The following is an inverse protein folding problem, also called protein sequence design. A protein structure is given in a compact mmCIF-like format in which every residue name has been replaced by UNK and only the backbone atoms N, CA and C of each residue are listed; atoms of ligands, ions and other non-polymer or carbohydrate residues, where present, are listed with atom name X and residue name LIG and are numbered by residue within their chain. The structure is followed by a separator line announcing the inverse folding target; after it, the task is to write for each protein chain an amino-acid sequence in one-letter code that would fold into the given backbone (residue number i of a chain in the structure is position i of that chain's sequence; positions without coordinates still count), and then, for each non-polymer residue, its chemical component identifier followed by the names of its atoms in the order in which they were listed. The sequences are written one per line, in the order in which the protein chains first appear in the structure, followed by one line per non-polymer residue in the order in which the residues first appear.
data_IF_926943973371
#
_entry.id   IF_926943973371
#
_cell.length_a   1.000
_cell.length_b   1.000
_cell.length_c   1.000
_cell.angle_alpha   90.00
_cell.angle_beta   90.00
_cell.angle_gamma   90.00
#
_symmetry.space_group_name_H-M   'P 1'
#
loop_
_entity.id
_entity.type
_entity.pdbx_description
1 polymer ?
#
# COMPACT_ATOMS: atom_id res chain seq x y z
N UNK A 1 6.06 19.02 -8.27
CA UNK A 1 6.58 18.00 -8.92
C UNK A 1 5.83 16.82 -8.40
N UNK A 2 4.82 16.22 -9.10
CA UNK A 2 3.97 14.40 -8.93
C UNK A 2 4.89 13.58 -8.70
N UNK A 3 4.77 13.24 -7.87
CA UNK A 3 5.18 12.05 -7.21
C UNK A 3 4.26 10.73 -7.94
N UNK A 4 4.69 9.46 -8.84
CA UNK A 4 4.13 8.93 -9.77
C UNK A 4 4.12 7.16 -9.08
N UNK A 5 2.94 7.07 -9.34
CA UNK A 5 2.32 5.26 -8.75
C UNK A 5 2.32 4.92 -9.98
N UNK A 6 2.47 3.25 -9.33
CA UNK A 6 2.27 2.71 -10.52
C UNK A 6 1.34 2.03 -10.60
N UNK A 7 0.05 1.30 -11.03
CA UNK A 7 -0.46 0.50 -10.76
C UNK A 7 -0.08 -0.99 -11.59
N UNK A 8 0.16 -2.01 -11.16
CA UNK A 8 0.29 -3.34 -11.97
C UNK A 8 -0.70 -4.00 -11.56
N UNK A 9 -0.95 -4.85 -12.45
CA UNK A 9 -2.00 -6.20 -12.52
C UNK A 9 -1.00 -7.30 -12.22
N UNK A 10 -0.82 -7.53 -11.12
CA UNK A 10 -0.23 -8.90 -10.42
C UNK A 10 -1.14 -10.46 -10.81
N UNK A 11 -0.65 -11.24 -11.59
CA UNK A 11 -1.26 -12.13 -11.92
C UNK A 11 -2.05 -13.43 -10.67
N UNK A 12 -1.41 -12.83 -9.62
CA UNK A 12 -1.35 -13.73 -8.34
C UNK A 12 -2.25 -12.70 -7.40
N UNK A 13 -1.49 -11.91 -7.24
CA UNK A 13 -2.27 -10.69 -6.07
C UNK A 13 -3.78 -9.53 -6.73
N UNK A 14 -3.58 -9.61 -8.01
CA UNK A 14 -4.64 -8.51 -8.47
C UNK A 14 -4.04 -6.90 -8.86
N UNK A 15 -4.92 -6.17 -8.51
CA UNK A 15 -4.09 -4.82 -9.26
C UNK A 15 -3.06 -4.21 -7.92
N UNK A 16 -2.10 -4.06 -7.64
CA UNK A 16 -1.52 -3.72 -7.26
C UNK A 16 -0.76 -1.98 -7.37
N UNK A 17 -1.08 -1.25 -6.49
CA UNK A 17 -0.52 0.49 -6.33
C UNK A 17 1.26 0.42 -5.75
N UNK A 18 2.03 0.32 -6.40
CA UNK A 18 3.10 0.59 -6.26
C UNK A 18 3.65 1.95 -6.14
N UNK A 19 3.89 3.01 -5.08
CA UNK A 19 4.61 4.15 -4.75
C UNK A 19 6.06 4.23 -5.84
N UNK A 20 6.29 4.76 -6.84
CA UNK A 20 8.02 4.96 -7.77
C UNK A 20 8.73 6.62 -7.19
N UNK A 21 9.82 6.27 -6.78
CA UNK A 21 10.39 7.54 -6.80
C UNK A 21 11.24 7.93 -8.52
N UNK A 22 10.24 8.78 -8.97
CA UNK A 22 10.27 8.91 -10.74
C UNK A 22 10.36 7.88 -11.91
N UNK A 23 9.70 7.88 -12.61
CA UNK A 23 9.53 6.95 -13.86
C UNK A 23 10.99 6.79 -14.57
N UNK A 24 11.58 5.87 -14.32
CA UNK A 24 12.59 4.77 -14.73
C UNK A 24 12.23 3.40 -14.88
N UNK A 25 11.90 2.66 -15.76
CA UNK A 25 10.63 1.75 -16.03
C UNK A 25 12.10 0.44 -15.50
N UNK A 26 11.85 0.15 -14.06
CA UNK A 26 12.83 -0.88 -13.85
C UNK A 26 11.80 -2.66 -13.57
N UNK A 27 11.93 -3.33 -14.77
CA UNK A 27 11.24 -4.43 -14.24
C UNK A 27 11.83 -5.20 -13.39
N UNK A 28 11.44 -5.14 -11.44
CA UNK A 28 12.50 -5.79 -10.77
C UNK A 28 12.56 -7.01 -10.98
N UNK A 29 13.96 -7.85 -11.14
CA UNK A 29 14.50 -8.97 -11.48
C UNK A 29 14.44 -9.63 -10.17
N UNK A 30 14.45 -10.87 -9.78
CA UNK A 30 14.32 -11.72 -8.63
C UNK A 30 15.69 -11.53 -8.07
N UNK A 31 15.68 -11.16 -7.09
CA UNK A 31 16.87 -10.26 -6.71
C UNK A 31 17.29 -8.96 -6.25
N UNK A 32 16.71 -7.98 -6.87
CA UNK A 32 16.60 -6.51 -6.35
C UNK A 32 16.22 -6.35 -5.31
N UNK A 33 17.44 -5.54 -4.34
CA UNK A 33 17.51 -4.99 -2.85
C UNK A 33 16.56 -4.09 -3.07
N UNK A 34 15.01 -3.62 -3.17
CA UNK A 34 14.05 -2.56 -3.12
C UNK A 34 14.63 -1.74 -1.93
N UNK A 35 15.22 -0.49 -2.03
CA UNK A 35 15.65 0.44 -0.87
C UNK A 35 14.55 0.45 0.00
N UNK A 36 14.13 -0.20 0.83
CA UNK A 36 13.28 0.06 2.08
C UNK A 36 14.08 1.55 3.05
N UNK A 37 14.67 2.47 2.77
CA UNK A 37 14.98 3.42 3.11
C UNK A 37 14.11 4.96 3.17
N UNK A 38 14.89 6.26 4.00
CA UNK A 38 13.48 7.08 3.73
C UNK A 38 13.09 7.63 2.37
N UNK A 39 11.86 7.64 2.64
CA UNK A 39 11.03 7.46 1.24
C UNK A 39 10.60 9.14 1.98
N UNK A 40 10.95 9.53 0.12
CA UNK A 40 10.35 11.42 0.32
C UNK A 40 9.27 11.87 0.84
N UNK A 41 9.16 12.67 1.01
CA UNK A 41 8.05 12.45 2.19
C UNK A 41 6.53 12.98 1.43
N UNK A 42 6.35 13.78 0.38
CA UNK A 42 5.57 14.03 -0.87
C UNK A 42 4.94 12.56 -1.22
N UNK A 43 6.14 11.93 -1.94
CA UNK A 43 5.94 9.88 -2.32
C UNK A 43 4.15 9.89 -1.20
N UNK A 44 4.84 9.43 0.57
CA UNK A 44 4.08 9.21 1.63
C UNK A 44 2.98 9.49 1.30
N UNK A 45 2.97 10.83 1.37
CA UNK A 45 1.49 12.27 1.07
C UNK A 45 0.47 11.50 0.36
N UNK A 46 1.28 11.75 -1.60
CA UNK A 46 0.36 10.76 -2.62
C UNK A 46 0.20 9.79 -2.29
N UNK A 47 0.60 8.85 -1.68
CA UNK A 47 -0.01 7.46 -1.76
C UNK A 47 -1.14 7.57 -0.36
N UNK A 48 -0.71 8.32 0.97
CA UNK A 48 -1.76 8.37 1.95
C UNK A 48 -3.08 9.16 0.79
N UNK A 49 -3.11 10.25 0.32
CA UNK A 49 -4.31 10.51 -0.74
C UNK A 49 -4.91 9.62 -2.10
N UNK A 50 -4.01 8.72 -2.69
CA UNK A 50 -4.44 7.59 -3.46
C UNK A 50 -5.55 6.71 -2.71
N UNK A 51 -4.71 5.86 -1.54
CA UNK A 51 -5.28 5.08 -0.42
C UNK A 51 -7.00 5.75 -0.01
N UNK A 52 -6.52 7.03 0.28
CA UNK A 52 -8.26 7.44 0.97
C UNK A 52 -9.45 7.69 0.16
N UNK A 53 -8.65 7.94 -1.24
CA UNK A 53 -9.77 7.70 -2.36
C UNK A 53 -10.71 6.52 -2.19
N UNK A 54 -9.93 5.45 -2.29
CA UNK A 54 -10.02 3.64 -1.92
C UNK A 54 -10.97 3.96 -0.73
N UNK A 55 -11.21 4.54 0.39
CA UNK A 55 -11.53 3.99 1.63
C UNK A 55 -13.23 4.04 1.84
N UNK A 56 -13.71 5.05 1.07
CA UNK A 56 -15.33 4.99 0.34
C UNK A 56 -15.74 3.65 0.33
N UNK A 57 -14.85 2.83 -0.29
CA UNK A 57 -15.39 1.62 -0.75
C UNK A 57 -15.13 0.26 -0.26
N UNK A 58 -14.30 0.62 1.21
CA UNK A 58 -13.78 -0.17 2.06
C UNK A 58 -13.83 -1.85 1.49
N UNK A 59 -12.35 -1.48 0.32
CA UNK A 59 -12.02 -2.79 -0.26
C UNK A 59 -11.40 -3.59 0.72
N UNK A 60 -11.34 -5.07 0.31
CA UNK A 60 -10.10 -5.65 0.83
C UNK A 60 -9.16 -5.61 0.47
N UNK A 61 -8.18 -5.86 1.01
CA UNK A 61 -6.66 -5.08 0.52
C UNK A 61 -5.58 -6.08 1.63
N UNK A 62 -4.64 -5.87 0.99
CA UNK A 62 -3.16 -6.83 1.37
C UNK A 62 -2.67 -5.69 1.33
N UNK A 63 -2.03 -5.21 2.83
CA UNK A 63 -0.95 -4.48 2.73
C UNK A 63 0.54 -4.96 3.45
N UNK A 64 1.38 -4.92 2.73
CA UNK A 64 2.91 -5.47 3.36
C UNK A 64 3.60 -4.16 3.92
N UNK A 65 4.23 -4.14 5.27
CA UNK A 65 5.29 -3.29 5.66
C UNK A 65 6.41 -4.54 6.16
N UNK A 66 7.66 -4.13 5.75
CA UNK A 66 8.92 -4.84 6.08
C UNK A 66 8.07 -6.51 5.95
N UNK A 67 8.77 -7.49 7.08
CA UNK A 67 8.43 -8.68 6.75
C UNK A 67 7.16 -9.21 7.13
N UNK A 68 6.85 -8.18 7.64
CA UNK A 68 4.69 -8.28 7.60
C UNK A 68 4.05 -8.10 6.53
N UNK A 69 2.93 -8.80 6.79
CA UNK A 69 2.08 -8.54 5.75
C UNK A 69 0.63 -8.87 6.58
N UNK A 70 -0.53 -7.57 6.47
CA UNK A 70 -1.84 -7.83 6.90
C UNK A 70 -2.59 -7.92 5.67
N UNK A 71 -3.55 -8.77 5.77
CA UNK A 71 -5.16 -8.89 5.32
C UNK A 71 -6.48 -8.24 5.71
N UNK A 72 -6.75 -7.27 5.34
CA UNK A 72 -8.26 -6.95 5.99
C UNK A 72 -9.09 -5.96 4.88
N UNK A 73 -10.10 -5.56 5.65
CA UNK A 73 -10.52 -4.10 5.45
C UNK A 73 -10.20 -2.81 5.16
N UNK A 74 -9.69 -2.21 4.36
CA UNK A 74 -9.75 -0.55 4.48
C UNK A 74 -10.65 0.45 4.88
N UNK A 75 -10.12 0.49 5.89
CA UNK A 75 -11.33 1.78 7.03
C UNK A 75 -11.02 3.06 6.82
N UNK A 76 -9.52 3.38 7.19
CA UNK A 76 -9.21 5.04 7.29
C UNK A 76 -7.59 4.83 7.00
N UNK A 77 -7.80 6.31 6.34
CA UNK A 77 -6.01 6.57 6.22
C UNK A 77 -6.33 7.98 6.30
N UNK A 78 -5.10 8.27 7.54
CA UNK A 78 -4.38 9.73 7.73
C UNK A 78 -3.45 9.80 6.92
N UNK A 79 -2.88 10.78 7.38
CA UNK A 79 -1.62 11.44 7.10
C UNK A 79 -0.46 10.54 7.70
N UNK A 80 -0.64 9.90 8.84
CA UNK A 80 0.18 9.26 9.37
C UNK A 80 0.04 7.71 9.51
N UNK A 81 -1.23 7.42 9.37
CA UNK A 81 -1.70 5.98 9.69
C UNK A 81 -2.56 5.40 8.92
N UNK A 82 -2.51 4.00 8.27
CA UNK A 82 -3.78 3.09 7.60
C UNK A 82 -4.50 2.38 8.74
N UNK A 83 -5.91 2.26 8.56
CA UNK A 83 -6.69 1.19 9.87
C UNK A 83 -6.96 0.21 8.72
N UNK A 84 -6.40 -0.79 8.75
CA UNK A 84 -7.44 -2.24 8.36
C UNK A 84 -8.01 -2.75 9.45
N UNK A 85 -9.29 -3.62 8.85
CA UNK A 85 -10.51 -4.04 9.89
C UNK A 85 -10.26 -5.59 9.29
N UNK A 86 -9.25 -6.66 10.18
CA UNK A 86 -8.87 -8.33 10.27
C UNK A 86 -10.21 -8.78 10.32
N UNK A 87 -10.41 -9.74 9.26
CA UNK A 87 -11.77 -11.00 9.58
C UNK A 87 -10.75 -11.59 10.44
N UNK A 88 -11.61 -11.76 11.73
CA UNK A 88 -11.45 -12.94 13.05
C UNK A 88 -13.16 -13.59 13.27
N UNK A 89 -12.89 -13.93 14.56
CA UNK A 89 -14.24 -14.26 15.75
C UNK A 89 -14.14 -12.95 16.32
N UNK A 90 -13.21 -11.80 16.63
CA UNK A 90 -13.42 -10.71 17.11
C UNK A 90 -12.83 -9.01 16.03
N UNK A 91 -13.94 -9.02 15.27
CA UNK A 91 -13.20 -7.61 14.21
C UNK A 91 -12.21 -7.04 14.85
N UNK A 92 -10.89 -7.24 14.92
CA UNK A 92 -9.77 -6.51 15.31
C UNK A 92 -9.32 -5.34 14.31
N UNK A 93 -8.73 -4.14 15.20
CA UNK A 93 -8.50 -3.09 14.28
C UNK A 93 -7.09 -3.33 14.04
N UNK A 94 -5.86 -2.85 13.12
CA UNK A 94 -4.78 -2.90 12.88
C UNK A 94 -4.34 -1.52 12.07
N UNK A 95 -3.58 -0.87 12.84
CA UNK A 95 -2.90 0.24 12.80
C UNK A 95 -1.57 0.47 11.89
N UNK A 96 -1.11 0.92 10.60
CA UNK A 96 0.35 0.63 10.22
C UNK A 96 0.74 1.96 9.86
N UNK A 97 1.60 2.40 10.13
CA UNK A 97 2.68 3.80 9.79
C UNK A 97 2.46 3.72 8.14
N UNK A 98 1.69 5.05 7.84
CA UNK A 98 2.02 5.12 6.69
C UNK A 98 3.18 5.19 5.28
N UNK A 99 4.15 5.83 6.39
CA UNK A 99 5.61 5.25 6.17
C UNK A 99 5.89 3.76 5.97
N UNK A 100 5.59 3.33 6.84
CA UNK A 100 6.01 1.88 6.85
C UNK A 100 5.70 0.57 5.36
N UNK A 101 4.13 1.65 4.83
CA UNK A 101 3.42 0.47 3.72
C UNK A 101 4.73 0.29 3.16
N UNK A 102 4.81 -1.23 2.30
CA UNK A 102 5.97 -0.78 0.96
C UNK A 102 4.63 -1.17 0.00
N UNK A 103 3.71 -1.64 -0.07
CA UNK A 103 2.50 -1.92 -0.85
C UNK A 103 1.48 -2.20 -0.54
N UNK A 104 0.62 -1.86 -1.06
CA UNK A 104 -1.01 -2.17 -0.94
C UNK A 104 -1.70 -2.90 -2.27
N UNK A 105 -2.18 -4.27 -2.30
CA UNK A 105 -3.05 -4.51 -3.21
C UNK A 105 -4.48 -4.81 -2.92
N UNK A 106 -4.76 -4.06 -3.81
CA UNK A 106 -6.57 -3.96 -4.19
C UNK A 106 -6.88 -5.13 -4.12
N UNK A 107 -7.84 -5.88 -3.85
CA UNK A 107 -8.84 -7.49 -4.14
C UNK A 107 -9.90 -7.13 -4.43
N UNK A 108 -9.85 -6.71 -6.03
CA UNK A 108 -11.56 -7.32 -6.38
C UNK A 108 -12.00 -8.63 -5.90
N UNK A 109 -12.88 -7.99 -5.09
CA UNK A 109 -14.01 -10.04 -5.24
C UNK A 109 -14.53 -10.18 -6.67
#
# INVERSE_FOLDING_TARGET
MRADFVCVRDPRLGDTLMPTPRILTVQPTRGDDLQAGDRYHAVVLDFGDALMELTARRPGVIAGAGDETHRGELRTVSTEVVTLTVAGERRESIYIALAAIDYVVVRSR
#
